data_IF_727602056799
#
_entry.id   IF_727602056799
#
_cell.length_a   1.000
_cell.length_b   1.000
_cell.length_c   1.000
_cell.angle_alpha   90.00
_cell.angle_beta   90.00
_cell.angle_gamma   90.00
#
_symmetry.space_group_name_H-M   'P 1'
#
loop_
_entity.id
_entity.type
_entity.pdbx_description
1 polymer ?
#
# COMPACT_ATOMS: atom_id res chain seq x y z
N UNK A 1 -14.05 10.68 5.56
CA UNK A 1 -13.49 10.43 4.54
C UNK A 1 -13.20 11.70 3.70
N UNK A 2 -13.56 12.98 3.87
CA UNK A 2 -13.22 13.75 3.48
C UNK A 2 -11.76 14.27 3.97
N UNK A 3 -11.45 14.13 4.82
CA UNK A 3 -9.93 14.44 5.42
C UNK A 3 -8.93 13.58 5.01
N UNK A 4 -9.20 12.55 4.59
CA UNK A 4 -8.13 11.33 4.26
C UNK A 4 -8.61 11.68 3.02
N UNK A 5 -9.50 11.98 1.91
CA UNK A 5 -9.04 12.63 0.97
C UNK A 5 -8.26 13.79 0.68
N UNK A 6 -8.28 14.73 0.96
CA UNK A 6 -7.83 15.79 1.03
C UNK A 6 -6.03 15.37 1.41
N UNK A 7 -5.97 14.94 2.16
CA UNK A 7 -4.41 13.93 3.07
C UNK A 7 -4.05 13.31 1.36
N UNK A 8 -4.83 12.26 0.79
CA UNK A 8 -4.03 11.92 -0.25
C UNK A 8 -3.82 13.08 -1.64
N UNK A 9 -4.90 13.98 -1.59
CA UNK A 9 -4.81 14.80 -2.72
C UNK A 9 -3.47 15.78 -2.45
N UNK A 10 -2.98 16.15 -1.35
CA UNK A 10 -2.04 16.63 -1.34
C UNK A 10 -0.74 16.42 -1.35
N UNK A 11 -0.98 15.10 -1.09
CA UNK A 11 0.52 13.91 -1.20
C UNK A 11 1.25 13.82 -2.31
N UNK A 12 2.01 13.83 -2.37
CA UNK A 12 2.92 13.73 -3.25
C UNK A 12 2.65 12.28 -4.31
N UNK A 13 3.02 11.38 -2.92
CA UNK A 13 2.95 9.92 -3.45
C UNK A 13 2.78 9.28 -1.92
N UNK A 14 2.11 7.83 -1.92
CA UNK A 14 1.69 6.74 -1.17
C UNK A 14 2.71 5.62 -0.86
N UNK A 15 2.82 5.38 0.56
CA UNK A 15 3.20 4.07 0.80
C UNK A 15 2.21 3.29 1.50
N UNK A 16 2.17 2.05 1.04
CA UNK A 16 0.64 1.85 1.70
C UNK A 16 1.65 0.33 2.41
N UNK A 17 1.66 -0.06 3.78
CA UNK A 17 1.90 -0.88 4.67
C UNK A 17 0.78 -1.98 5.07
N UNK A 18 0.64 -3.16 5.04
CA UNK A 18 -0.50 -3.59 4.99
C UNK A 18 -0.06 -5.26 5.25
N UNK A 19 -0.94 -5.58 6.00
CA UNK A 19 -0.80 -7.43 6.69
C UNK A 19 -1.29 -8.11 5.34
N UNK A 20 -1.40 -9.46 5.33
CA UNK A 20 -2.24 -10.23 4.68
C UNK A 20 -3.59 -10.69 5.16
N UNK A 21 -4.62 -10.57 4.98
CA UNK A 21 -5.43 -11.53 5.58
C UNK A 21 -5.96 -12.24 4.31
N UNK A 22 -6.48 -14.08 4.79
CA UNK A 22 -7.25 -14.39 3.90
C UNK A 22 -6.66 -14.60 2.95
N UNK A 23 -4.78 -14.29 2.27
CA UNK A 23 -4.44 -14.51 0.86
C UNK A 23 -4.89 -12.83 0.11
N UNK A 24 -5.29 -11.63 1.12
CA UNK A 24 -5.37 -10.74 0.15
C UNK A 24 -5.26 -9.67 1.32
N UNK A 25 -5.71 -8.39 1.05
CA UNK A 25 -6.01 -7.39 1.69
C UNK A 25 -7.29 -7.36 2.92
N UNK A 26 -6.69 -6.68 3.71
CA UNK A 26 -7.78 -6.31 4.70
C UNK A 26 -8.85 -5.63 4.48
N UNK A 27 -10.02 -6.01 5.15
CA UNK A 27 -11.14 -5.25 4.48
C UNK A 27 -11.27 -3.61 4.70
N UNK A 28 -10.82 -3.06 6.01
CA UNK A 28 -10.80 -1.93 6.17
C UNK A 28 -10.24 -1.06 5.37
N UNK A 29 -8.78 -1.89 4.76
CA UNK A 29 -7.98 -0.87 3.57
C UNK A 29 -8.98 -1.03 2.29
N UNK A 30 -9.30 -1.86 1.94
CA UNK A 30 -10.30 -2.32 1.10
C UNK A 30 -11.92 -0.85 0.88
N UNK A 31 -12.53 -0.99 2.32
CA UNK A 31 -13.17 0.08 2.22
C UNK A 31 -12.90 1.70 2.16
N UNK A 32 -11.61 1.75 2.73
CA UNK A 32 -10.91 3.45 2.06
C UNK A 32 -10.87 3.08 1.05
N UNK A 33 -10.15 2.17 -0.11
CA UNK A 33 -9.55 2.47 -0.80
C UNK A 33 -11.27 2.69 -2.07
N UNK A 34 -11.88 1.94 -1.27
CA UNK A 34 -13.78 2.05 -2.48
C UNK A 34 -14.27 3.44 -2.03
N UNK A 35 -14.25 3.98 -0.93
CA UNK A 35 -14.27 5.41 -1.06
C UNK A 35 -13.32 6.70 -1.38
N UNK A 36 -12.16 5.97 -1.67
CA UNK A 36 -10.89 6.67 -2.37
C UNK A 36 -11.21 6.82 -3.94
N UNK A 37 -11.93 6.16 -4.43
CA UNK A 37 -12.38 5.44 -5.43
C UNK A 37 -13.58 6.56 -6.34
N UNK A 38 -14.33 7.26 -5.07
CA UNK A 38 -14.98 8.11 -5.71
C UNK A 38 -14.73 9.62 -6.19
N UNK A 39 -15.20 10.28 -7.24
CA UNK A 39 -15.08 11.80 -7.08
C UNK A 39 -14.95 12.72 -6.61
N UNK A 40 -14.11 13.22 -6.50
CA UNK A 40 -13.61 14.60 -5.66
C UNK A 40 -14.76 15.26 -5.53
N UNK A 41 -15.55 16.13 -6.68
CA UNK A 41 -16.32 16.49 -6.65
C UNK A 41 -17.78 15.60 -6.61
N UNK A 42 -18.71 15.70 -5.40
CA UNK A 42 -19.77 14.61 -5.36
C UNK A 42 -20.69 14.39 -6.86
N UNK A 43 -20.46 13.05 -7.22
CA UNK A 43 -21.63 13.14 -8.41
C UNK A 43 -20.72 13.46 -9.96
N UNK A 44 -19.68 13.68 -9.62
CA UNK A 44 -18.88 14.59 -11.05
C UNK A 44 -17.69 13.38 -11.77
N UNK A 45 -18.34 12.55 -12.15
CA UNK A 45 -17.10 11.53 -13.01
C UNK A 45 -16.56 11.94 -13.96
N UNK A 46 -16.87 13.05 -14.05
CA UNK A 46 -15.78 13.80 -14.83
C UNK A 46 -14.15 14.35 -14.30
N UNK A 47 -14.18 14.45 -13.28
CA UNK A 47 -13.16 14.59 -12.31
C UNK A 47 -12.46 13.51 -12.05
N UNK A 48 -10.55 13.72 -12.00
CA UNK A 48 -10.11 12.27 -11.50
C UNK A 48 -10.40 12.46 -10.07
N UNK A 49 -10.45 10.86 -9.92
CA UNK A 49 -9.90 10.74 -7.96
C UNK A 49 -8.69 11.01 -7.40
N UNK A 50 -8.59 11.00 -6.47
CA UNK A 50 -7.28 11.68 -5.30
C UNK A 50 -6.54 10.30 -5.83
N UNK A 51 -7.04 9.46 -6.06
CA UNK A 51 -5.80 8.09 -6.22
C UNK A 51 -5.33 8.25 -7.53
N UNK A 52 -6.01 8.68 -8.86
CA UNK A 52 -5.64 8.60 -10.07
C UNK A 52 -3.96 9.54 -10.32
N UNK A 53 -3.89 8.27 -10.64
CA UNK A 53 -2.46 9.09 -11.47
C UNK A 53 -0.73 9.20 -10.00
N UNK A 54 -1.76 8.88 -8.85
CA UNK A 54 -0.90 8.97 -7.37
C UNK A 54 0.36 7.95 -7.57
N UNK A 55 1.56 8.41 -7.05
CA UNK A 55 2.48 7.10 -6.84
C UNK A 55 2.33 6.79 -5.93
N UNK A 56 2.43 5.25 -5.93
CA UNK A 56 1.73 4.46 -4.43
C UNK A 56 3.15 3.52 -4.84
N UNK A 57 4.03 2.93 -3.26
CA UNK A 57 4.73 2.05 -2.88
C UNK A 57 3.86 1.01 -1.71
N UNK A 58 4.20 0.17 -2.42
CA UNK A 58 3.42 -1.52 -1.43
C UNK A 58 4.43 -2.16 -0.57
N UNK A 59 4.18 -2.12 0.58
CA UNK A 59 5.17 -3.22 1.56
C UNK A 59 4.11 -3.46 2.46
N UNK A 60 4.67 -5.30 2.66
CA UNK A 60 4.25 -5.91 4.07
C UNK A 60 4.72 -6.41 4.78
N UNK A 61 4.17 -7.32 6.13
CA UNK A 61 5.15 -8.16 6.60
C UNK A 61 3.60 -8.89 7.50
N UNK A 62 4.27 -10.11 7.33
CA UNK A 62 3.10 -11.75 7.47
C UNK A 62 3.62 -12.31 7.65
N UNK A 63 3.26 -13.71 7.00
CA UNK A 63 3.46 -15.07 7.36
C UNK A 63 4.90 -15.28 6.48
N UNK A 64 5.09 -16.66 6.06
CA UNK A 64 6.13 -17.35 5.27
C UNK A 64 6.18 -16.59 3.72
N UNK A 65 4.71 -16.24 2.98
CA UNK A 65 4.54 -16.18 1.87
C UNK A 65 4.79 -14.09 1.85
N UNK A 66 5.22 -13.64 3.00
CA UNK A 66 5.82 -12.09 2.92
C UNK A 66 4.82 -11.13 2.43
N UNK A 67 3.35 -11.46 2.28
CA UNK A 67 2.21 -10.82 1.94
C UNK A 67 2.38 -10.33 0.21
N UNK A 68 2.98 -11.57 -0.30
CA UNK A 68 2.96 -11.91 -1.61
C UNK A 68 1.42 -11.61 -2.47
N UNK A 69 0.40 -12.33 -1.76
CA UNK A 69 -0.67 -12.48 -2.58
C UNK A 69 -1.68 -11.45 -1.81
N UNK A 70 -1.34 -10.28 -1.01
CA UNK A 70 -2.00 -9.73 -0.92
C UNK A 70 -1.59 -8.32 -2.34
N UNK A 71 -0.18 -8.40 -1.52
CA UNK A 71 0.41 -7.25 -2.47
C UNK A 71 0.25 -7.10 -4.05
N UNK A 72 0.00 -8.89 -5.00
CA UNK A 72 -0.56 -8.74 -5.82
C UNK A 72 -1.82 -8.59 -6.04
N UNK A 73 -2.82 -8.84 -5.12
CA UNK A 73 -4.17 -8.15 -5.71
C UNK A 73 -4.48 -6.57 -5.13
N UNK A 74 -3.61 -6.34 -4.44
CA UNK A 74 -3.55 -4.76 -4.00
C UNK A 74 -3.09 -3.82 -5.55
N UNK A 75 -1.98 -4.51 -6.44
CA UNK A 75 -1.75 -3.82 -7.49
C UNK A 75 -2.31 -4.06 -8.37
N UNK A 76 -3.04 -5.29 -8.89
CA UNK A 76 -4.53 -4.85 -9.31
C UNK A 76 -5.67 -4.19 -9.25
N UNK A 77 -6.37 -4.37 -7.62
CA UNK A 77 -6.77 -3.29 -7.49
C UNK A 77 -6.63 -2.03 -7.74
N UNK A 78 -5.41 -0.55 -7.37
CA UNK A 78 -5.18 0.39 -6.96
C UNK A 78 -4.44 0.70 -8.67
N UNK A 79 -4.07 -0.37 -9.65
CA UNK A 79 -4.48 0.24 -11.20
C UNK A 79 -5.18 -0.03 -12.04
N UNK A 80 -6.53 -0.26 -11.69
CA UNK A 80 -7.39 -0.54 -11.99
C UNK A 80 -8.02 0.84 -11.74
N UNK A 81 -7.48 1.53 -10.43
CA UNK A 81 -7.80 2.71 -10.28
C UNK A 81 -7.07 3.91 -10.36
N UNK A 82 -6.36 3.16 -11.34
CA UNK A 82 -5.40 4.51 -12.00
C UNK A 82 -4.35 4.97 -11.32
N UNK A 83 -4.00 4.46 -10.17
CA UNK A 83 -2.63 4.59 -9.32
C UNK A 83 -1.60 3.94 -10.30
N UNK A 84 -0.16 4.92 -10.17
CA UNK A 84 0.97 4.17 -10.39
C UNK A 84 1.52 3.85 -9.55
N UNK A 85 1.69 2.31 -9.99
CA UNK A 85 2.03 1.56 -8.59
C UNK A 85 3.33 1.38 -9.04
N UNK A 86 4.28 1.24 -8.42
CA UNK A 86 5.51 0.99 -8.33
C UNK A 86 5.71 -0.75 -8.05
N UNK A 87 6.62 -0.95 -9.32
CA UNK A 87 6.59 -2.38 -9.83
C UNK A 87 7.54 -3.16 -8.55
N UNK A 88 8.58 -2.66 -7.92
CA UNK A 88 9.25 -2.80 -6.85
C UNK A 88 9.24 -2.62 -5.40
N UNK A 89 8.66 -3.96 -5.18
CA UNK A 89 7.62 -3.93 -3.47
C UNK A 89 8.79 -4.98 -2.44
N UNK A 90 8.40 -4.55 -1.11
CA UNK A 90 8.92 -5.19 0.30
C UNK A 90 8.24 -5.70 0.65
N UNK A 91 8.21 -7.17 0.75
CA UNK A 91 7.70 -8.06 1.58
C UNK A 91 8.12 -8.73 2.37
N UNK A 92 8.13 -8.75 3.63
CA UNK A 92 8.78 -9.59 4.75
C UNK A 92 8.03 -10.80 5.43
N UNK A 93 8.79 -11.69 5.65
CA UNK A 93 8.30 -12.84 5.90
C UNK A 93 8.96 -12.74 7.57
N UNK A 94 7.69 -12.49 9.04
CA UNK A 94 8.15 -12.57 10.17
C UNK A 94 8.72 -13.21 11.04
N UNK A 95 9.86 -13.64 11.64
CA UNK A 95 9.86 -14.84 12.05
C UNK A 95 9.39 -15.20 13.21
N UNK A 96 9.31 -16.59 13.27
CA UNK A 96 8.82 -17.04 14.51
C UNK A 96 8.90 -16.30 16.04
N UNK A 97 9.87 -15.75 16.49
CA UNK A 97 10.41 -15.30 17.56
C UNK A 97 9.73 -14.13 17.55
N UNK A 98 9.65 -13.09 16.40
CA UNK A 98 8.96 -11.81 17.31
C UNK A 98 7.81 -11.99 17.07
N UNK A 99 7.18 -13.13 16.90
CA UNK A 99 5.35 -12.99 17.07
C UNK A 99 5.55 -13.37 18.90
N UNK A 100 6.60 -14.58 19.63
CA UNK A 100 6.67 -14.54 20.81
C UNK A 100 7.32 -13.22 22.24
N UNK A 101 7.83 -12.05 21.34
CA UNK A 101 8.92 -10.92 21.75
C UNK A 101 8.15 -9.81 21.03
N UNK A 102 7.21 -10.20 20.19
CA UNK A 102 6.78 -8.41 20.04
C UNK A 102 8.00 -7.61 19.34
N UNK A 103 8.38 -8.22 18.91
CA UNK A 103 9.91 -7.39 18.23
C UNK A 103 10.45 -7.82 17.09
N UNK A 104 10.09 -7.06 15.87
CA UNK A 104 11.05 -7.55 14.73
C UNK A 104 11.82 -6.79 14.25
N UNK A 105 13.12 -7.41 14.19
CA UNK A 105 14.54 -6.84 13.81
C UNK A 105 14.52 -7.21 12.60
N UNK A 106 14.82 -6.11 11.80
CA UNK A 106 14.77 -6.34 10.18
C UNK A 106 16.39 -6.48 9.94
N UNK A 107 16.37 -7.33 8.87
CA UNK A 107 18.11 -7.47 8.42
C UNK A 107 18.83 -6.16 7.74
N UNK A 108 19.63 -6.21 7.58
CA UNK A 108 20.55 -5.21 6.66
C UNK A 108 19.97 -5.02 5.37
N UNK A 109 19.89 -6.23 4.88
CA UNK A 109 19.10 -6.09 3.05
C UNK A 109 17.64 -5.79 3.29
N UNK A 110 17.03 -6.19 4.33
CA UNK A 110 15.21 -5.90 4.05
C UNK A 110 15.60 -4.23 4.60
N UNK A 111 16.45 -3.77 5.30
CA UNK A 111 16.57 -2.18 5.55
C UNK A 111 16.61 -1.83 4.52
N UNK A 112 17.47 -1.88 3.56
CA UNK A 112 18.16 -1.57 2.17
C UNK A 112 17.04 -1.46 1.09
N UNK A 113 16.61 -2.67 1.24
CA UNK A 113 15.25 -2.79 0.14
C UNK A 113 14.35 -1.73 0.65
N UNK A 114 13.89 -1.47 1.69
CA UNK A 114 12.76 -0.20 2.03
C UNK A 114 13.53 1.08 1.50
N UNK A 115 14.82 1.38 1.98
CA UNK A 115 15.60 2.42 1.39
C UNK A 115 15.00 2.85 0.30
N UNK A 116 15.52 1.44 -0.53
CA UNK A 116 15.80 1.64 -2.34
C UNK A 116 14.27 2.17 -2.54
N UNK A 117 13.22 1.37 -2.01
CA UNK A 117 11.78 1.67 -2.25
C UNK A 117 11.47 2.96 -1.61
N UNK A 118 12.10 3.88 -0.79
CA UNK A 118 11.37 4.84 -0.46
C UNK A 118 11.93 6.09 -1.35
N UNK A 119 13.21 5.84 -1.74
CA UNK A 119 13.88 6.62 -2.76
C UNK A 119 13.36 6.76 -4.23
N UNK A 120 13.09 5.80 -4.75
CA UNK A 120 11.98 5.04 -5.78
C UNK A 120 10.91 6.04 -5.71
N UNK A 121 10.29 6.27 -4.29
CA UNK A 121 8.93 6.90 -4.33
C UNK A 121 8.74 7.90 -4.24
N UNK A 122 9.54 8.76 -3.86
CA UNK A 122 9.92 10.23 -3.87
C UNK A 122 10.70 10.75 -5.26
N UNK A 123 11.44 9.87 -5.68
CA UNK A 123 12.70 10.54 -6.65
C UNK A 123 11.42 10.69 -8.11
#
# INVERSE_FOLDING_TARGET
MARIRKAISEADALWIFTPEYNMSYPGHLKNLLDWMSRPVIPMDYSTPTCINGKRVAISGAGGKAATANCRAKLTELLSFMKADVLPEQVGIAVPAEAWGTDVLVLTDEQKAELKALADNLIG
#
